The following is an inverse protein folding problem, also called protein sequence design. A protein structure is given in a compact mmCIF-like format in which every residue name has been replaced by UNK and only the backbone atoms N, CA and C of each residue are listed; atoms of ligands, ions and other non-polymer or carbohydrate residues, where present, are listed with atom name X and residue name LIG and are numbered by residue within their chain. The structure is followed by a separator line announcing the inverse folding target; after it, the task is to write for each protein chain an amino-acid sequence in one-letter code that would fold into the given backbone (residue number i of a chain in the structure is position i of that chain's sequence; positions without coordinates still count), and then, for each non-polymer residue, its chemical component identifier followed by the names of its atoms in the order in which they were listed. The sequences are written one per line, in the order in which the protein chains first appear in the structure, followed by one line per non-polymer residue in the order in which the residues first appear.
data_IF_876991250050
#
_entry.id   IF_876991250050
#
_cell.length_a   1.000
_cell.length_b   1.000
_cell.length_c   1.000
_cell.angle_alpha   90.00
_cell.angle_beta   90.00
_cell.angle_gamma   90.00
#
_symmetry.space_group_name_H-M   'P 1'
#
loop_
_entity.id
_entity.type
_entity.pdbx_description
1 polymer ?
#
# COMPACT_ATOMS: atom_id res chain seq x y z
N UNK A 1 -26.36 12.98 -1.82
CA UNK A 1 -26.02 12.62 -0.65
C UNK A 1 -24.77 11.66 -0.38
N UNK A 2 -24.17 11.94 0.22
CA UNK A 2 -22.95 10.85 -0.15
C UNK A 2 -23.12 9.83 1.34
N UNK A 3 -22.55 8.49 1.78
CA UNK A 3 -23.14 7.50 2.43
C UNK A 3 -22.55 7.87 3.33
N UNK A 4 -22.83 7.74 4.85
CA UNK A 4 -22.08 8.07 6.07
C UNK A 4 -21.43 6.69 6.49
N UNK A 5 -20.31 6.45 7.45
CA UNK A 5 -19.99 5.61 8.29
C UNK A 5 -21.35 4.28 8.38
N UNK A 6 -22.07 4.39 9.06
CA UNK A 6 -23.33 4.34 9.14
C UNK A 6 -24.22 3.22 8.45
N UNK A 7 -23.98 3.75 7.52
CA UNK A 7 -24.95 3.53 5.68
C UNK A 7 -24.18 2.55 5.38
N UNK A 8 -22.34 2.15 5.86
CA UNK A 8 -21.53 1.57 4.94
C UNK A 8 -21.56 0.07 6.12
N UNK A 9 -21.74 0.39 7.25
CA UNK A 9 -21.63 -0.45 8.61
C UNK A 9 -22.92 -1.51 8.42
N UNK A 10 -24.16 -0.55 8.19
CA UNK A 10 -25.48 -1.62 7.89
C UNK A 10 -25.30 -2.36 6.51
N UNK A 11 -24.95 -2.10 5.24
CA UNK A 11 -24.81 -2.09 3.95
C UNK A 11 -23.63 -3.52 3.69
N UNK A 12 -22.93 -3.60 4.51
CA UNK A 12 -22.16 -4.75 4.46
C UNK A 12 -21.16 -5.00 5.39
N UNK A 13 -20.74 -6.44 5.65
CA UNK A 13 -19.92 -6.89 6.59
C UNK A 13 -18.30 -6.43 6.02
N UNK A 14 -17.80 -5.81 7.16
CA UNK A 14 -16.52 -4.99 7.34
C UNK A 14 -15.60 -5.78 7.59
N UNK A 15 -14.66 -6.44 6.41
CA UNK A 15 -13.53 -6.55 6.86
C UNK A 15 -13.08 -6.42 8.31
N UNK A 16 -11.81 -7.34 8.63
CA UNK A 16 -10.99 -7.37 9.90
C UNK A 16 -9.83 -6.45 9.36
N UNK A 17 -9.36 -6.85 8.20
CA UNK A 17 -8.27 -5.80 7.40
C UNK A 17 -8.75 -4.20 7.08
N UNK A 18 -7.30 -3.30 6.84
CA UNK A 18 -7.74 -2.48 6.72
C UNK A 18 -7.82 -2.30 5.41
N UNK A 19 -9.57 -1.39 5.52
CA UNK A 19 -10.22 -0.92 3.68
C UNK A 19 -10.20 0.46 3.98
N UNK A 20 -9.92 0.81 2.31
CA UNK A 20 -9.76 2.28 1.60
C UNK A 20 -11.38 2.43 1.14
N UNK A 21 -12.65 3.12 2.00
CA UNK A 21 -13.90 3.04 1.51
C UNK A 21 -14.01 4.26 0.36
N UNK A 22 -14.60 3.84 -1.30
CA UNK A 22 -14.13 4.98 -2.08
C UNK A 22 -15.69 5.35 -2.12
N UNK A 23 -16.00 6.95 -1.89
CA UNK A 23 -17.83 7.22 -2.24
C UNK A 23 -17.82 7.89 -3.42
N UNK A 24 -18.43 6.93 -4.23
CA UNK A 24 -18.82 7.21 -5.52
C UNK A 24 -17.98 6.13 -6.68
N UNK A 25 -17.78 6.40 -7.67
CA UNK A 25 -17.12 5.82 -8.62
C UNK A 25 -15.79 6.02 -8.88
N UNK A 26 -14.82 5.10 -8.45
CA UNK A 26 -12.87 4.99 -8.20
C UNK A 26 -12.70 6.08 -9.04
N UNK A 27 -12.81 6.34 -10.06
CA UNK A 27 -11.82 7.26 -10.90
C UNK A 27 -12.54 8.68 -10.43
N UNK A 28 -13.66 8.79 -10.30
CA UNK A 28 -14.27 10.48 -10.23
C UNK A 28 -14.49 10.88 -8.64
N UNK A 29 -14.34 9.73 -8.04
CA UNK A 29 -14.69 10.12 -6.48
C UNK A 29 -13.95 10.94 -5.65
N UNK A 30 -14.01 11.81 -4.96
CA UNK A 30 -13.82 12.68 -3.84
C UNK A 30 -13.70 12.50 -2.95
N UNK A 31 -14.39 11.75 -2.31
CA UNK A 31 -14.47 11.44 -0.72
C UNK A 31 -14.16 9.90 -0.81
N UNK A 32 -13.46 9.56 0.47
CA UNK A 32 -13.15 8.25 1.50
C UNK A 32 -13.56 8.01 2.52
N UNK A 33 -13.42 6.65 3.11
CA UNK A 33 -13.79 6.46 4.49
C UNK A 33 -11.98 5.41 4.53
N UNK A 34 -12.21 5.15 5.65
CA UNK A 34 -11.25 3.96 6.41
C UNK A 34 -11.82 3.28 7.82
N UNK A 35 -11.87 1.70 6.99
CA UNK A 35 -12.09 0.89 8.21
C UNK A 35 -10.68 0.12 8.26
N UNK A 36 -11.30 -0.41 10.14
CA UNK A 36 -10.15 -1.11 10.39
C UNK A 36 -10.67 -1.79 11.18
N UNK A 37 -10.44 -3.12 11.43
CA UNK A 37 -11.21 -4.66 12.64
C UNK A 37 -12.56 -4.35 12.46
N UNK A 38 -13.23 -4.30 11.10
CA UNK A 38 -14.67 -4.58 10.67
C UNK A 38 -15.35 -3.20 11.08
N UNK A 39 -14.72 -1.87 11.46
CA UNK A 39 -15.54 -0.64 11.44
C UNK A 39 -14.89 0.51 10.94
N UNK A 40 -15.69 1.32 10.89
CA UNK A 40 -15.21 2.66 9.78
C UNK A 40 -14.68 3.86 11.12
N UNK A 41 -13.11 3.58 10.96
CA UNK A 41 -12.68 4.69 12.26
C UNK A 41 -12.44 5.66 11.39
N UNK A 42 -12.25 6.31 9.86
CA UNK A 42 -11.96 8.06 9.64
C UNK A 42 -13.52 7.55 8.60
N UNK A 43 -14.49 9.02 9.36
CA UNK A 43 -16.03 9.20 8.05
C UNK A 43 -15.58 9.78 7.27
N UNK A 44 -15.89 10.37 6.22
CA UNK A 44 -15.86 10.82 4.88
C UNK A 44 -15.29 11.97 4.80
N UNK A 45 -13.94 11.60 4.16
CA UNK A 45 -13.02 12.64 4.21
C UNK A 45 -12.43 13.15 3.19
N UNK A 46 -12.18 14.42 2.36
CA UNK A 46 -11.75 14.69 0.96
C UNK A 46 -10.15 14.33 0.82
N UNK A 47 -9.66 14.13 -0.81
CA UNK A 47 -8.54 13.69 -1.07
C UNK A 47 -7.95 12.13 -0.96
N UNK A 48 -8.86 11.67 -2.01
CA UNK A 48 -8.13 10.01 -2.16
C UNK A 48 -6.80 9.99 -2.06
N UNK A 49 -5.59 11.09 -2.05
CA UNK A 49 -4.42 9.99 -1.84
C UNK A 49 -4.34 10.48 -0.36
N UNK A 50 -4.57 11.08 0.27
CA UNK A 50 -4.69 11.50 1.44
C UNK A 50 -5.53 10.02 2.54
N UNK A 51 -6.14 9.52 2.15
CA UNK A 51 -7.15 8.43 2.21
C UNK A 51 -5.80 6.85 1.83
N UNK A 52 -5.36 6.93 0.33
CA UNK A 52 -4.32 5.81 0.57
C UNK A 52 -3.00 5.94 1.41
N UNK A 53 -2.80 7.42 1.52
CA UNK A 53 -1.77 7.76 2.50
C UNK A 53 -2.01 7.06 4.40
N UNK A 54 -3.26 7.12 4.84
CA UNK A 54 -3.89 6.73 6.00
C UNK A 54 -3.83 5.71 5.87
N UNK A 55 -4.62 4.54 4.78
CA UNK A 55 -4.74 3.35 5.12
C UNK A 55 -3.23 2.77 4.72
N UNK A 56 -2.26 3.04 4.10
CA UNK A 56 -1.18 2.80 4.37
C UNK A 56 -0.23 2.71 5.55
N UNK A 57 -0.51 4.14 6.27
CA UNK A 57 0.23 4.39 7.82
C UNK A 57 -0.14 3.28 8.56
N UNK A 58 -1.77 3.04 8.31
CA UNK A 58 -2.72 2.11 9.86
C UNK A 58 -1.50 0.41 9.55
N UNK A 59 -1.05 0.39 8.21
CA UNK A 59 -0.08 -1.39 7.98
C UNK A 59 1.03 -0.80 9.04
N UNK A 60 1.38 0.57 9.35
CA UNK A 60 2.69 0.16 9.88
C UNK A 60 2.95 0.53 11.14
N UNK A 61 1.47 1.77 11.48
CA UNK A 61 1.47 2.28 12.75
C UNK A 61 0.87 1.02 13.75
N UNK A 62 -0.51 -0.25 13.61
CA UNK A 62 -0.75 -1.13 14.04
C UNK A 62 0.03 -2.44 13.62
N UNK A 63 0.70 -2.49 13.03
CA UNK A 63 1.94 -3.53 12.92
C UNK A 63 0.49 -4.67 11.87
N UNK A 64 0.35 -4.82 11.40
CA UNK A 64 -0.56 -5.31 10.58
C UNK A 64 -0.22 -6.08 9.56
N UNK A 65 -0.54 -7.29 8.57
CA UNK A 65 -0.32 -7.73 7.95
C UNK A 65 -1.37 -6.99 6.43
N UNK A 66 -0.88 -6.86 5.59
CA UNK A 66 -0.96 -6.60 4.17
C UNK A 66 -2.66 -7.51 3.61
N UNK A 67 -3.30 -6.88 3.42
CA UNK A 67 -4.74 -7.40 2.97
C UNK A 67 -3.79 -8.78 1.59
N UNK A 68 -4.50 -10.18 1.64
CA UNK A 68 -4.03 -10.87 0.63
C UNK A 68 -4.30 -10.12 -0.74
N UNK A 69 -5.48 -9.84 -1.07
CA UNK A 69 -5.67 -9.41 -2.46
C UNK A 69 -5.17 -8.05 -2.85
N UNK A 70 -4.84 -7.41 -2.29
CA UNK A 70 -3.89 -6.34 -2.70
C UNK A 70 -2.28 -6.21 -2.01
N UNK A 71 -1.96 -7.27 -1.49
CA UNK A 71 -0.35 -7.88 -0.93
C UNK A 71 0.48 -7.11 -1.75
N UNK A 72 0.13 -7.56 -3.00
CA UNK A 72 1.46 -7.59 -4.17
C UNK A 72 1.29 -6.16 -4.25
N UNK A 73 -0.06 -5.42 -4.46
CA UNK A 73 0.05 -3.31 -5.06
C UNK A 73 0.89 -3.36 -3.43
N UNK A 74 0.46 -3.26 -2.81
CA UNK A 74 0.79 -2.21 -1.50
C UNK A 74 2.27 -2.72 -1.32
N UNK A 75 2.60 -3.95 -1.60
CA UNK A 75 4.56 -3.98 -1.09
C UNK A 75 4.98 -3.57 -2.61
N UNK A 76 4.25 -2.74 -3.99
CA UNK A 76 5.00 -2.55 -5.21
C UNK A 76 5.42 -1.37 -4.64
N UNK A 77 3.92 -0.44 -3.97
CA UNK A 77 4.16 0.92 -3.62
C UNK A 77 4.85 1.40 -2.78
N UNK A 78 4.90 0.13 -1.44
CA UNK A 78 6.18 0.44 -0.71
C UNK A 78 7.44 0.40 -0.72
N UNK A 79 8.08 -0.26 -1.80
CA UNK A 79 8.90 -0.10 -2.50
C UNK A 79 9.73 1.12 -3.76
N UNK A 80 8.95 1.09 -4.18
CA UNK A 80 8.55 1.81 -5.61
C UNK A 80 8.61 3.49 -4.82
N UNK A 81 7.32 3.67 -4.12
CA UNK A 81 6.82 5.18 -3.54
C UNK A 81 7.73 5.57 -2.62
N UNK A 82 6.94 4.50 -0.99
CA UNK A 82 7.25 5.03 0.08
C UNK A 82 8.96 4.68 0.43
N UNK A 83 9.79 3.78 -0.42
CA UNK A 83 10.67 3.88 0.04
C UNK A 83 11.25 3.14 1.18
N UNK A 84 10.37 2.20 1.81
CA UNK A 84 10.42 1.39 2.93
C UNK A 84 11.16 -0.31 1.99
N UNK A 85 11.97 -0.81 2.92
CA UNK A 85 12.76 -2.26 2.34
C UNK A 85 12.85 -2.06 0.71
N UNK A 86 13.63 -1.24 0.20
CA UNK A 86 13.65 -1.14 -1.12
C UNK A 86 14.32 -2.25 -1.37
N UNK A 87 13.90 -2.77 -2.85
CA UNK A 87 15.04 -3.79 -3.48
C UNK A 87 16.40 -3.78 -3.62
N UNK A 88 17.07 -2.50 -3.60
CA UNK A 88 18.19 -2.15 -3.21
C UNK A 88 18.62 -1.32 -2.09
N UNK A 89 18.72 -2.26 -0.99
CA UNK A 89 19.29 -1.44 0.42
C UNK A 89 20.14 -0.06 -0.15
N UNK A 90 19.52 0.96 1.14
CA UNK A 90 20.65 2.26 0.85
C UNK A 90 21.94 1.76 1.21
N UNK A 91 21.63 0.71 2.24
CA UNK A 91 23.56 0.42 3.08
C UNK A 91 24.39 -0.48 2.25
N UNK A 92 24.13 -0.92 0.89
CA UNK A 92 24.89 -1.48 0.16
C UNK A 92 25.80 -0.65 -0.97
N UNK A 93 25.69 0.74 -0.53
CA UNK A 93 26.76 1.44 -1.43
C UNK A 93 28.02 1.87 -0.10
N UNK A 94 28.85 0.75 -0.14
CA UNK A 94 30.00 0.83 0.24
C UNK A 94 30.94 -0.28 0.60
N UNK A 95 31.87 -0.94 -0.09
CA UNK A 95 32.95 -1.92 0.30
C UNK A 95 32.79 -3.16 -0.02
N UNK A 96 33.56 -3.48 -1.31
CA UNK A 96 34.33 -4.69 -1.66
C UNK A 96 34.52 -5.78 -0.68
N UNK A 97 34.18 -7.18 -0.62
CA UNK A 97 34.57 -7.96 0.54
C UNK A 97 33.51 -8.74 1.12
N UNK A 98 32.84 -9.75 0.71
CA UNK A 98 31.95 -10.62 1.23
C UNK A 98 30.70 -9.97 1.78
N UNK A 99 29.84 -10.22 0.47
CA UNK A 99 28.68 -10.25 0.76
C UNK A 99 28.01 -11.43 2.15
N UNK A 100 27.69 -11.16 3.13
CA UNK A 100 26.81 -11.90 4.05
C UNK A 100 25.60 -11.64 3.41
N UNK A 101 25.13 -13.20 3.01
CA UNK A 101 23.69 -13.04 2.95
C UNK A 101 22.70 -12.89 4.26
N UNK A 102 22.54 -11.60 4.73
CA UNK A 102 21.68 -11.60 5.08
C UNK A 102 20.34 -11.31 5.17
N UNK A 103 19.70 -12.50 5.22
CA UNK A 103 18.27 -12.79 5.37
C UNK A 103 17.44 -11.57 4.26
N UNK A 104 16.98 -12.29 3.09
CA UNK A 104 16.19 -11.70 2.30
C UNK A 104 14.48 -12.15 2.73
N UNK A 105 14.06 -11.13 3.33
CA UNK A 105 12.57 -10.62 3.35
C UNK A 105 12.57 -11.35 1.80
N UNK A 106 11.80 -11.93 1.36
CA UNK A 106 11.59 -12.20 -0.31
C UNK A 106 10.75 -11.17 -0.46
N UNK A 107 11.13 -10.34 -1.28
CA UNK A 107 10.18 -9.53 -2.20
C UNK A 107 9.58 -10.68 -2.72
N UNK A 108 8.06 -10.38 -2.99
CA UNK A 108 7.21 -10.60 -4.13
C UNK A 108 7.57 -10.80 -5.17
N UNK A 109 8.23 -11.88 -5.85
CA UNK A 109 8.65 -12.34 -7.27
C UNK A 109 8.08 -11.46 -8.42
N UNK A 110 6.63 -11.28 -7.99
CA UNK A 110 5.82 -10.50 -9.51
C UNK A 110 6.29 -9.07 -9.27
N UNK A 111 6.36 -8.13 -7.84
CA UNK A 111 6.95 -7.44 -7.15
C UNK A 111 8.34 -6.88 -8.26
N UNK A 112 9.13 -7.52 -7.82
CA UNK A 112 10.24 -7.99 -7.94
C UNK A 112 10.81 -7.70 -9.50
N UNK A 113 10.10 -8.46 -10.27
CA UNK A 113 10.28 -8.33 -11.84
C UNK A 113 9.47 -7.48 -12.63
N UNK A 114 8.11 -6.55 -11.69
CA UNK A 114 7.90 -5.25 -12.51
C UNK A 114 8.63 -4.44 -12.13
N UNK A 115 9.29 -3.85 -10.85
CA UNK A 115 10.00 -2.81 -10.78
C UNK A 115 11.83 -3.45 -11.66
N UNK A 116 11.93 -4.54 -11.95
CA UNK A 116 13.13 -4.40 -12.67
C UNK A 116 12.81 -3.97 -14.19
N UNK A 117 11.56 -4.41 -14.86
CA UNK A 117 11.12 -3.99 -16.32
C UNK A 117 10.86 -2.62 -16.08
N UNK A 118 10.53 -1.89 -14.85
CA UNK A 118 10.19 -0.58 -15.31
C UNK A 118 11.44 -0.06 -14.76
N UNK A 119 12.60 -0.25 -14.34
CA UNK A 119 13.87 0.56 -14.47
C UNK A 119 14.37 0.10 -15.64
N UNK A 120 14.37 -1.02 -16.19
CA UNK A 120 15.01 -1.37 -17.81
C UNK A 120 14.07 -0.36 -18.74
N UNK A 121 12.69 -0.15 -18.77
CA UNK A 121 11.93 0.49 -19.69
C UNK A 121 12.91 2.00 -19.24
N UNK A 122 12.54 3.04 -17.90
CA UNK A 122 13.63 3.79 -17.90
C UNK A 122 14.44 4.37 -18.31
N UNK A 123 15.22 3.25 -18.57
CA UNK A 123 16.65 3.10 -19.26
C UNK A 123 16.59 2.99 -20.73
N UNK A 124 15.84 1.77 -21.05
CA UNK A 124 15.49 2.47 -22.66
C UNK A 124 15.14 3.97 -23.20
N UNK A 125 14.49 4.63 -22.14
CA UNK A 125 13.88 6.16 -22.34
C UNK A 125 15.11 7.13 -22.67
N UNK A 126 16.22 6.93 -21.99
CA UNK A 126 17.37 7.59 -22.57
C UNK A 126 18.75 7.30 -23.44
#
# INVERSE_FOLDING_TARGET
MSATAADVEKSSTLPDSPRLIVLGEILTATQWMLSVEGQVVMNPHPNFMAGFAALFATYYNFNLVYQHEASCTLEFVQRCFVGINPSTGTKTVKKSGKSSEKRNNTVNPHVSTLLRRLMDFEWLSM
#
